data_IF_532561591351
#
_entry.id   IF_532561591351
#
_cell.length_a   1.000
_cell.length_b   1.000
_cell.length_c   1.000
_cell.angle_alpha   90.00
_cell.angle_beta   90.00
_cell.angle_gamma   90.00
#
_symmetry.space_group_name_H-M   'P 1'
#
loop_
_entity.id
_entity.type
_entity.pdbx_description
1 polymer ?
#
# COMPACT_ATOMS: atom_id res chain seq x y z
N UNK A 1 11.69 -0.54 22.56
CA UNK A 1 11.90 0.59 21.87
C UNK A 1 11.05 1.80 21.89
N UNK A 2 11.34 3.09 21.75
CA UNK A 2 10.47 4.05 21.36
C UNK A 2 10.39 4.59 20.10
N UNK A 3 9.49 3.95 19.52
CA UNK A 3 9.43 4.29 17.93
C UNK A 3 8.49 5.50 17.51
N UNK A 4 8.94 6.67 16.80
CA UNK A 4 8.13 7.14 16.09
C UNK A 4 8.27 7.42 14.80
N UNK A 5 6.30 6.97 14.38
CA UNK A 5 6.18 6.80 13.12
C UNK A 5 5.65 8.06 12.43
N UNK A 6 6.23 8.94 11.25
CA UNK A 6 5.87 10.13 10.33
C UNK A 6 5.20 9.97 9.16
N UNK A 7 3.78 10.02 9.46
CA UNK A 7 2.95 10.33 8.29
C UNK A 7 1.92 11.19 8.15
N UNK A 8 2.78 12.35 7.74
CA UNK A 8 1.90 13.66 7.64
C UNK A 8 0.68 14.00 7.23
N UNK A 9 0.10 12.87 6.03
CA UNK A 9 -0.91 13.25 5.53
C UNK A 9 -1.47 11.71 5.46
N UNK A 10 -1.61 10.72 5.68
CA UNK A 10 -2.24 9.69 6.00
C UNK A 10 -1.80 9.26 7.02
N UNK A 11 -3.26 9.94 7.77
CA UNK A 11 -3.67 9.45 8.94
C UNK A 11 -3.91 7.88 9.39
N UNK A 12 -3.57 7.26 10.71
CA UNK A 12 -3.80 5.97 11.01
C UNK A 12 -5.33 5.46 10.88
N UNK A 13 -5.97 6.72 11.70
CA UNK A 13 -7.25 6.62 12.33
C UNK A 13 -8.59 6.92 10.94
N UNK A 14 -8.15 7.30 9.99
CA UNK A 14 -9.02 7.76 8.90
C UNK A 14 -9.85 6.49 8.61
N UNK A 15 -10.94 6.93 7.79
CA UNK A 15 -11.45 5.44 7.38
C UNK A 15 -11.33 5.45 5.65
N UNK A 16 -10.86 4.18 5.59
CA UNK A 16 -10.13 3.91 4.32
C UNK A 16 -11.06 3.49 3.34
N UNK A 17 -10.90 4.59 2.21
CA UNK A 17 -11.67 4.98 1.12
C UNK A 17 -11.98 6.70 0.57
N UNK A 18 -10.96 7.15 1.40
CA UNK A 18 -11.30 8.82 0.96
C UNK A 18 -10.12 9.22 -0.10
N UNK A 19 -10.15 10.38 -0.57
CA UNK A 19 -9.32 11.07 -1.64
C UNK A 19 -7.97 10.54 -1.34
N UNK A 20 -7.33 10.52 -0.13
CA UNK A 20 -6.14 10.45 0.41
C UNK A 20 -5.45 9.37 1.37
N UNK A 21 -7.32 8.83 1.46
CA UNK A 21 -6.87 7.11 2.50
C UNK A 21 -6.96 5.89 1.54
N UNK A 22 -5.40 5.40 1.86
CA UNK A 22 -5.40 4.62 1.35
C UNK A 22 -4.43 3.46 1.91
N UNK A 23 -3.79 2.89 0.71
CA UNK A 23 -2.64 1.33 1.64
C UNK A 23 -1.70 1.86 2.98
N UNK A 24 -1.61 3.35 2.29
CA UNK A 24 -0.08 3.96 3.54
C UNK A 24 -1.05 4.25 4.77
N UNK A 25 -2.18 4.87 5.01
CA UNK A 25 -2.85 4.62 6.34
C UNK A 25 -3.02 3.46 6.89
N UNK A 26 -3.58 2.18 6.05
CA UNK A 26 -3.59 1.25 6.62
C UNK A 26 -1.93 0.38 7.28
N UNK A 27 -1.12 0.46 6.47
CA UNK A 27 -0.01 0.25 6.62
C UNK A 27 0.83 0.69 7.72
N UNK A 28 0.84 1.81 7.74
CA UNK A 28 1.26 2.69 9.51
C UNK A 28 0.25 2.25 10.34
N UNK A 29 -1.20 2.57 10.33
CA UNK A 29 -1.83 1.73 11.58
C UNK A 29 -1.23 0.82 12.12
N UNK A 30 -1.18 -0.68 11.08
CA UNK A 30 -1.13 -1.83 11.28
C UNK A 30 0.52 -2.47 11.52
N UNK A 31 1.35 -1.31 10.53
CA UNK A 31 2.44 -1.72 11.46
C UNK A 31 2.42 -0.71 13.02
N UNK A 32 2.06 0.10 13.37
CA UNK A 32 2.04 0.68 14.58
C UNK A 32 1.65 -0.63 16.13
N UNK A 33 0.37 -0.97 15.51
CA UNK A 33 0.02 -2.09 16.46
C UNK A 33 0.97 -3.46 16.38
N UNK A 34 1.43 -3.84 15.33
CA UNK A 34 2.28 -4.95 15.59
C UNK A 34 3.70 -4.20 16.19
N UNK A 35 4.23 -3.47 15.98
CA UNK A 35 5.41 -3.48 16.41
C UNK A 35 5.34 -2.74 18.17
N UNK A 36 3.89 -2.46 18.67
CA UNK A 36 3.69 -2.44 20.02
C UNK A 36 3.20 -3.88 20.60
N UNK A 37 2.89 -4.12 19.83
CA UNK A 37 2.39 -6.27 20.60
C UNK A 37 3.91 -6.63 20.35
N UNK A 38 4.62 -6.28 20.08
CA UNK A 38 6.36 -6.78 19.90
C UNK A 38 7.23 -6.03 21.09
N UNK A 39 6.57 -5.21 22.26
CA UNK A 39 6.68 -4.37 23.06
C UNK A 39 7.45 -3.31 22.97
N UNK A 40 7.22 -2.51 22.03
CA UNK A 40 7.52 -1.03 21.48
C UNK A 40 6.55 -0.31 21.74
N UNK A 41 6.75 1.12 22.44
CA UNK A 41 6.05 2.44 22.92
C UNK A 41 6.28 3.16 21.17
N UNK A 42 4.97 3.26 20.60
CA UNK A 42 4.82 3.88 19.09
C UNK A 42 4.02 4.72 19.44
N UNK A 43 4.21 5.66 18.50
CA UNK A 43 3.92 7.67 18.65
C UNK A 43 3.84 7.60 17.12
N UNK A 44 2.76 7.50 16.51
CA UNK A 44 2.16 8.08 15.36
C UNK A 44 2.05 9.60 14.94
N UNK A 45 2.82 10.56 14.36
CA UNK A 45 2.52 11.96 14.50
C UNK A 45 2.19 11.91 12.75
N UNK A 46 1.02 12.84 12.62
CA UNK A 46 0.20 13.05 11.72
C UNK A 46 -0.50 14.30 11.62
N UNK A 47 -0.69 14.98 10.51
CA UNK A 47 -0.80 16.38 10.65
C UNK A 47 -2.71 16.34 11.42
N UNK A 48 -2.80 17.21 12.09
CA UNK A 48 -3.72 17.94 12.60
C UNK A 48 -5.03 18.36 11.29
N UNK A 49 -6.41 17.67 10.82
CA UNK A 49 -6.80 18.16 9.55
C UNK A 49 -8.59 18.73 10.60
N UNK A 50 -9.00 18.54 11.78
CA UNK A 50 -10.14 19.38 12.28
C UNK A 50 -9.64 19.60 13.65
N UNK A 51 -10.43 21.17 13.64
CA UNK A 51 -10.34 21.76 15.05
C UNK A 51 -10.86 21.12 16.23
N UNK A 52 -11.30 20.38 15.91
CA UNK A 52 -12.01 19.40 16.77
C UNK A 52 -11.31 18.21 17.62
N UNK A 53 -10.32 17.98 16.91
CA UNK A 53 -9.37 16.66 16.96
C UNK A 53 -8.06 16.84 18.70
N UNK A 54 -8.62 16.20 19.50
CA UNK A 54 -7.50 16.24 20.45
C UNK A 54 -6.43 16.59 19.93
N UNK A 55 -4.93 16.39 21.10
CA UNK A 55 -3.91 16.83 20.40
C UNK A 55 -3.25 15.10 20.39
N UNK A 56 -3.78 14.61 20.89
CA UNK A 56 -3.47 12.84 20.92
C UNK A 56 -4.53 11.41 21.33
N UNK A 57 -4.67 10.54 20.99
CA UNK A 57 -5.54 9.47 20.82
C UNK A 57 -4.82 8.40 21.10
N UNK A 58 -5.19 7.65 22.01
CA UNK A 58 -4.76 6.63 22.22
C UNK A 58 -5.42 5.26 20.86
N UNK A 59 -4.74 4.64 20.16
CA UNK A 59 -5.16 4.23 18.95
C UNK A 59 -5.44 2.66 19.52
N UNK A 60 -4.27 2.09 20.58
CA UNK A 60 -3.99 0.73 20.81
C UNK A 60 -3.11 0.77 21.77
N UNK A 61 -3.31 -0.06 22.44
CA UNK A 61 -2.54 -0.84 23.80
C UNK A 61 -1.08 -0.32 23.07
N UNK A 62 0.00 0.66 23.69
CA UNK A 62 1.09 1.00 23.55
C UNK A 62 1.30 1.92 22.08
N UNK A 63 0.17 2.32 21.76
CA UNK A 63 0.02 3.15 20.41
C UNK A 63 -0.18 4.53 20.40
N UNK A 64 -0.05 6.03 20.37
CA UNK A 64 -0.74 6.74 20.74
C UNK A 64 -0.62 7.60 18.78
N UNK A 65 -1.13 8.12 18.42
CA UNK A 65 -1.63 9.09 17.37
C UNK A 65 -1.66 10.44 18.16
N UNK A 66 -0.38 11.10 17.47
CA UNK A 66 -0.45 12.94 17.77
C UNK A 66 -1.05 13.48 16.73
N UNK A 67 -1.47 14.08 16.82
CA UNK A 67 -2.36 15.06 15.52
C UNK A 67 -2.22 16.60 15.96
N UNK A 68 -0.21 16.87 15.05
CA UNK A 68 0.30 17.92 14.86
C UNK A 68 -0.10 19.03 14.10
N UNK A 69 -0.19 20.44 14.87
CA UNK A 69 -0.35 21.49 13.95
C UNK A 69 0.30 21.97 12.92
N UNK A 70 -0.01 22.02 11.80
CA UNK A 70 0.61 22.23 10.73
C UNK A 70 -0.22 23.28 9.82
N UNK A 71 -0.26 24.36 9.52
CA UNK A 71 -1.49 24.96 8.46
C UNK A 71 -3.14 24.71 9.22
N UNK A 72 -3.73 25.25 8.23
CA UNK A 72 -4.86 24.91 8.59
C UNK A 72 -5.35 23.78 9.31
N UNK A 73 -5.95 23.93 10.26
CA UNK A 73 -7.02 22.41 10.82
C UNK A 73 -8.10 21.92 10.00
N UNK A 74 -8.02 22.04 8.68
CA UNK A 74 -8.83 21.24 7.97
C UNK A 74 -8.19 20.25 7.14
N UNK A 75 -8.85 19.16 5.91
CA UNK A 75 -8.62 18.60 5.32
C UNK A 75 -7.39 19.48 3.98
N UNK A 76 -6.78 19.53 3.16
CA UNK A 76 -5.73 19.45 2.67
C UNK A 76 -4.91 18.48 1.51
N UNK A 77 -5.67 19.10 0.15
CA UNK A 77 -4.56 17.42 -0.67
C UNK A 77 -3.49 17.76 -0.30
N UNK A 78 -3.06 16.55 -0.63
CA UNK A 78 -1.95 15.90 -0.70
C UNK A 78 -0.93 16.61 -0.94
N UNK A 79 -0.54 17.37 -2.59
CA UNK A 79 -0.33 17.94 -3.28
C UNK A 79 0.37 19.29 -3.04
N UNK A 80 -0.52 20.04 -1.81
CA UNK A 80 -0.54 21.42 -1.83
C UNK A 80 -0.23 21.13 -0.36
N UNK A 81 0.46 20.08 0.60
CA UNK A 81 0.87 20.11 1.77
C UNK A 81 2.56 20.83 2.01
N UNK A 82 3.06 20.69 0.99
CA UNK A 82 4.64 21.15 1.38
C UNK A 82 4.69 22.86 2.08
N UNK A 83 4.05 23.73 1.41
CA UNK A 83 3.91 24.88 2.42
C UNK A 83 3.84 24.84 3.93
N UNK A 84 3.33 23.82 4.27
CA UNK A 84 2.87 23.32 5.99
C UNK A 84 4.22 22.64 6.52
N UNK A 85 5.02 22.06 5.57
CA UNK A 85 5.57 21.00 6.59
C UNK A 85 6.83 21.68 7.12
N UNK A 86 7.19 23.09 7.04
CA UNK A 86 7.93 23.96 8.20
C UNK A 86 7.45 23.80 8.96
N UNK A 87 6.49 23.87 9.39
CA UNK A 87 5.66 24.13 10.78
C UNK A 87 5.34 22.88 11.06
N UNK A 88 5.28 21.75 10.66
CA UNK A 88 5.20 20.24 11.15
C UNK A 88 6.70 19.92 11.76
N UNK A 89 7.82 20.49 10.67
CA UNK A 89 8.95 19.84 11.32
C UNK A 89 9.39 20.58 12.24
N UNK A 90 8.74 22.07 13.05
CA UNK A 90 9.18 23.00 13.85
C UNK A 90 8.59 22.21 15.00
N UNK A 91 7.20 21.61 14.99
CA UNK A 91 6.36 21.12 16.08
C UNK A 91 7.20 19.96 16.41
N UNK A 92 7.56 18.80 15.41
CA UNK A 92 8.60 17.78 15.53
C UNK A 92 9.51 18.33 16.70
N UNK A 93 10.31 18.77 16.24
CA UNK A 93 11.77 18.95 16.69
C UNK A 93 11.89 19.54 18.25
N UNK A 94 10.60 20.88 18.43
CA UNK A 94 10.79 21.07 19.80
C UNK A 94 10.00 19.90 20.24
N UNK A 95 9.15 18.63 20.35
CA UNK A 95 9.33 17.67 21.03
C UNK A 95 10.50 16.67 20.96
N UNK A 96 11.10 16.58 19.94
CA UNK A 96 12.38 15.65 20.32
C UNK A 96 13.28 16.26 20.89
N UNK A 97 13.76 17.44 21.29
CA UNK A 97 14.70 18.08 21.90
C UNK A 97 14.11 17.96 23.50
N UNK A 98 12.77 17.90 23.93
CA UNK A 98 12.50 17.63 25.26
C UNK A 98 12.18 15.97 25.58
N UNK A 99 12.16 14.98 24.47
CA UNK A 99 12.09 13.99 24.34
C UNK A 99 11.94 12.91 22.99
N UNK A 100 13.42 12.64 23.09
CA UNK A 100 13.77 11.93 21.87
C UNK A 100 13.13 10.45 21.44
N UNK A 101 12.59 9.99 20.39
CA UNK A 101 12.37 8.56 20.32
C UNK A 101 13.96 7.76 20.25
N UNK A 102 13.98 6.44 20.16
CA UNK A 102 14.92 5.52 19.84
C UNK A 102 15.24 5.59 18.50
N UNK A 103 14.39 6.02 18.17
CA UNK A 103 14.33 5.38 16.13
C UNK A 103 12.86 6.29 15.83
N UNK A 104 13.31 6.84 14.69
CA UNK A 104 12.27 7.44 13.67
C UNK A 104 11.88 7.10 12.59
N UNK A 105 10.74 6.56 12.20
CA UNK A 105 10.44 5.79 10.77
C UNK A 105 9.54 6.86 9.79
N UNK A 106 10.23 7.49 8.90
CA UNK A 106 9.11 8.54 7.98
C UNK A 106 8.32 7.68 6.98
N UNK A 107 7.42 7.96 6.74
CA UNK A 107 6.18 7.29 5.57
C UNK A 107 5.90 8.53 4.65
N UNK A 108 6.44 8.37 3.23
CA UNK A 108 6.17 9.17 2.32
C UNK A 108 7.34 10.38 2.29
N UNK A 109 7.81 10.80 1.00
CA UNK A 109 8.40 11.99 0.55
C UNK A 109 8.71 13.50 1.85
N UNK A 110 7.09 13.51 2.07
CA UNK A 110 7.43 14.88 2.85
C UNK A 110 7.66 14.32 4.21
N UNK A 111 7.35 13.63 4.94
CA UNK A 111 7.59 13.03 5.98
C UNK A 111 9.17 12.72 6.29
N UNK A 112 9.76 12.40 5.27
CA UNK A 112 11.30 12.07 5.16
C UNK A 112 11.58 13.37 5.53
N UNK A 113 11.24 14.56 4.55
CA UNK A 113 12.30 15.52 4.76
C UNK A 113 12.20 16.30 5.73
N UNK A 114 10.79 15.90 6.60
CA UNK A 114 10.17 16.80 7.85
C UNK A 114 11.13 15.91 8.80
N UNK A 115 11.42 14.70 9.01
CA UNK A 115 11.99 13.81 9.77
C UNK A 115 13.40 13.82 9.98
N UNK A 116 14.64 14.37 8.88
CA UNK A 116 15.47 14.66 8.67
C UNK A 116 16.37 16.26 9.03
N UNK A 117 14.76 16.59 8.86
CA UNK A 117 15.56 18.14 9.43
C UNK A 117 14.73 18.49 10.99
N UNK A 118 13.54 17.72 11.65
CA UNK A 118 13.37 17.75 12.81
C UNK A 118 14.15 17.45 13.49
N UNK A 119 14.82 16.42 13.71
CA UNK A 119 16.47 15.90 13.94
C UNK A 119 17.29 16.13 14.01
N UNK A 120 17.81 17.35 13.17
CA UNK A 120 18.78 18.24 12.93
C UNK A 120 18.50 19.06 13.79
N UNK A 121 17.45 20.11 13.76
CA UNK A 121 17.16 21.16 14.49
C UNK A 121 16.99 20.70 15.82
N UNK A 122 16.55 19.98 16.33
CA UNK A 122 16.56 19.35 17.78
C UNK A 122 17.98 19.00 18.60
N UNK A 123 19.37 18.72 17.32
CA UNK A 123 20.50 18.52 18.01
C UNK A 123 20.55 17.08 18.64
N UNK A 124 19.10 16.29 17.79
CA UNK A 124 19.45 14.81 18.75
C UNK A 124 20.01 13.81 17.86
N UNK A 125 20.84 12.91 18.09
CA UNK A 125 21.30 11.87 17.11
C UNK A 125 20.41 10.19 16.97
N UNK A 126 18.81 11.24 16.82
CA UNK A 126 18.42 9.60 16.53
C UNK A 126 18.08 9.34 15.11
N UNK A 127 18.44 8.09 14.70
CA UNK A 127 18.43 7.33 13.34
C UNK A 127 16.75 7.44 12.78
N UNK A 128 17.26 8.04 11.29
CA UNK A 128 16.17 8.08 10.84
C UNK A 128 15.86 7.15 9.28
N UNK A 129 14.94 6.14 9.37
CA UNK A 129 14.85 4.94 8.57
C UNK A 129 13.27 5.82 7.79
N UNK A 130 13.80 5.72 6.34
CA UNK A 130 12.80 5.96 5.15
C UNK A 130 12.01 4.59 4.33
N UNK A 131 10.38 4.90 4.54
CA UNK A 131 9.52 4.27 3.37
C UNK A 131 9.06 4.76 2.78
N UNK A 132 9.01 5.06 1.10
CA UNK A 132 8.54 5.88 0.19
C UNK A 132 6.79 5.98 -0.15
N UNK A 133 7.08 4.52 0.33
CA UNK A 133 5.74 4.14 -0.48
C UNK A 133 5.21 3.73 -2.44
N UNK A 134 5.68 5.34 -2.26
CA UNK A 134 5.70 5.62 -3.50
C UNK A 134 6.75 6.48 -4.49
N UNK A 135 7.51 6.37 -5.38
CA UNK A 135 8.69 7.24 -5.74
C UNK A 135 7.96 8.13 -7.14
N UNK A 136 8.78 9.23 -7.09
CA UNK A 136 8.32 10.33 -7.99
C UNK A 136 8.49 9.82 -9.20
N UNK A 137 9.89 9.59 -9.54
CA UNK A 137 10.40 8.67 -10.84
C UNK A 137 9.63 7.77 -11.21
N UNK A 138 9.06 6.85 -10.78
CA UNK A 138 8.01 5.69 -11.18
C UNK A 138 6.46 6.88 -11.39
N UNK A 139 6.17 7.47 -10.55
CA UNK A 139 4.60 8.63 -10.89
C UNK A 139 4.83 8.71 -12.28
N UNK A 140 6.22 9.97 -11.92
CA UNK A 140 6.47 10.56 -13.54
C UNK A 140 6.31 9.90 -14.35
N UNK A 141 7.05 8.65 -14.57
CA UNK A 141 7.42 7.90 -16.05
C UNK A 141 5.92 7.23 -16.65
N UNK A 142 4.95 7.07 -15.42
CA UNK A 142 3.89 6.69 -15.89
C UNK A 142 2.65 7.26 -15.82
N UNK A 143 2.73 8.40 -15.26
CA UNK A 143 1.59 9.56 -15.45
C UNK A 143 1.96 10.55 -16.43
N UNK A 144 2.84 10.93 -16.48
CA UNK A 144 3.16 12.13 -17.51
C UNK A 144 3.06 13.38 -17.07
N UNK A 145 2.32 14.10 -18.12
CA UNK A 145 1.91 15.29 -17.78
C UNK A 145 0.83 15.36 -16.65
N UNK A 146 -0.12 14.30 -16.47
CA UNK A 146 -1.09 14.04 -15.29
C UNK A 146 -0.42 14.16 -14.13
N UNK A 147 1.02 13.64 -14.04
CA UNK A 147 1.35 13.63 -12.42
C UNK A 147 1.09 14.98 -11.76
N UNK A 148 0.37 15.50 -10.85
CA UNK A 148 0.19 16.50 -10.30
C UNK A 148 1.43 17.21 -8.85
N UNK A 149 2.60 16.14 -8.97
CA UNK A 149 2.94 16.27 -8.15
C UNK A 149 4.39 17.23 -8.17
N UNK A 150 4.77 17.63 -6.83
CA UNK A 150 5.58 19.07 -7.00
C UNK A 150 7.16 18.59 -7.85
N UNK A 151 7.10 20.11 -8.62
CA UNK A 151 8.24 19.85 -9.86
C UNK A 151 9.80 19.53 -9.08
N UNK A 152 9.87 19.72 -7.58
CA UNK A 152 11.40 19.39 -6.51
C UNK A 152 10.90 18.08 -5.79
N UNK A 153 9.92 17.52 -5.94
CA UNK A 153 9.76 15.98 -5.19
C UNK A 153 10.84 15.32 -5.51
N UNK A 154 11.31 14.48 -6.66
CA UNK A 154 12.23 14.02 -7.29
C UNK A 154 14.00 13.98 -6.61
N UNK A 155 14.11 15.34 -7.06
CA UNK A 155 14.75 16.08 -6.17
C UNK A 155 15.35 15.66 -4.68
N UNK A 156 14.23 15.76 -3.76
CA UNK A 156 13.46 15.85 -2.44
C UNK A 156 13.83 14.12 -2.10
N UNK A 157 13.41 13.85 -2.65
CA UNK A 157 13.05 12.16 -2.79
C UNK A 157 14.93 11.62 -2.78
N UNK A 158 15.69 11.62 -3.49
CA UNK A 158 17.14 12.09 -3.84
C UNK A 158 17.85 12.26 -2.18
N UNK A 159 17.73 13.65 -1.90
CA UNK A 159 18.30 13.84 -0.92
C UNK A 159 17.75 13.37 0.48
N UNK A 160 16.72 12.76 0.68
CA UNK A 160 16.35 11.85 1.93
C UNK A 160 16.96 10.62 2.00
N UNK A 161 16.64 9.84 0.69
CA UNK A 161 17.27 8.27 0.55
C UNK A 161 18.89 8.27 0.76
N UNK A 162 19.64 9.51 0.44
CA UNK A 162 21.25 9.53 0.42
C UNK A 162 21.55 10.28 2.22
N UNK A 163 20.51 10.40 3.00
CA UNK A 163 20.44 11.34 4.70
C UNK A 163 19.68 10.03 5.12
N UNK A 164 18.79 9.38 4.98
CA UNK A 164 18.13 8.38 5.62
C UNK A 164 19.52 7.55 6.10
N UNK A 165 19.20 7.12 7.48
CA UNK A 165 20.17 5.60 7.80
C UNK A 165 19.78 4.45 6.91
N UNK A 166 18.56 4.50 6.94
CA UNK A 166 17.84 3.27 6.56
C UNK A 166 17.39 3.04 5.16
N UNK A 167 16.80 2.99 4.28
CA UNK A 167 15.15 2.58 3.40
C UNK A 167 14.91 1.45 3.32
N UNK A 168 13.66 1.57 4.04
CA UNK A 168 12.59 0.03 3.93
C UNK A 168 12.06 0.30 2.41
N UNK A 169 12.40 -0.69 1.28
CA UNK A 169 11.65 -0.93 -0.13
C UNK A 169 10.75 -2.10 0.25
N UNK A 170 9.43 -1.71 -0.17
CA UNK A 170 8.56 -2.46 -0.40
C UNK A 170 8.45 -3.92 -1.33
N UNK A 171 9.10 -4.03 -2.16
CA UNK A 171 9.67 -5.09 -3.50
C UNK A 171 10.90 -4.89 -3.83
N UNK A 172 11.86 -5.72 -4.83
CA UNK A 172 12.84 -5.74 -5.31
C UNK A 172 12.90 -4.54 -6.17
N UNK A 173 11.45 -4.58 -7.08
CA UNK A 173 11.50 -3.29 -8.17
C UNK A 173 11.79 -1.88 -7.18
N UNK A 174 11.59 -1.66 -6.52
CA UNK A 174 11.62 -0.40 -5.69
C UNK A 174 12.96 -0.76 -5.40
N UNK A 175 13.75 -1.56 -4.93
CA UNK A 175 15.09 -1.64 -4.69
C UNK A 175 16.01 -0.86 -6.01
N UNK A 176 15.17 -1.51 -6.99
CA UNK A 176 15.83 -0.91 -8.07
C UNK A 176 16.20 0.02 -8.89
N UNK A 177 15.05 1.18 -8.06
CA UNK A 177 14.74 2.61 -8.24
C UNK A 177 15.62 3.47 -7.34
N UNK A 178 15.78 3.25 -6.54
CA UNK A 178 16.35 3.34 -5.17
C UNK A 178 17.77 3.37 -5.68
N UNK A 179 18.51 2.42 -6.35
CA UNK A 179 19.45 2.17 -6.88
C UNK A 179 20.08 2.97 -7.81
N UNK A 180 19.18 2.91 -8.94
CA UNK A 180 19.08 4.53 -9.87
C UNK A 180 18.78 5.58 -9.18
N UNK A 181 18.20 5.65 -8.30
CA UNK A 181 18.40 7.15 -7.02
C UNK A 181 19.63 7.57 -6.72
N UNK A 182 20.77 6.24 -6.38
CA UNK A 182 21.84 6.52 -6.20
C UNK A 182 21.99 6.58 -4.80
N UNK A 183 21.26 5.37 -4.35
CA UNK A 183 20.96 4.78 -2.73
C UNK A 183 22.21 3.59 -2.50
N UNK A 184 22.97 3.45 -1.77
CA UNK A 184 23.83 2.34 -1.87
C UNK A 184 23.01 0.79 -1.08
N UNK A 185 23.01 -0.17 -1.49
CA UNK A 185 22.74 -1.15 -1.80
C UNK A 185 22.40 -1.76 -0.05
N UNK A 186 24.00 -1.54 0.86
CA UNK A 186 23.91 -1.59 1.97
C UNK A 186 22.65 -0.79 2.95
N UNK A 187 22.26 0.37 2.74
CA UNK A 187 21.26 1.20 3.53
C UNK A 187 19.89 0.65 2.88
N UNK A 188 19.70 -0.70 1.92
CA UNK A 188 18.60 -0.78 1.59
C UNK A 188 17.75 -2.25 2.49
N UNK A 189 17.02 -2.47 2.59
CA UNK A 189 16.29 -3.66 3.20
C UNK A 189 14.49 -3.62 2.26
N UNK A 190 14.53 -4.86 1.61
CA UNK A 190 13.24 -5.49 1.58
C UNK A 190 11.94 -5.58 3.09
N UNK A 191 11.34 -4.85 2.91
CA UNK A 191 10.21 -5.11 4.39
C UNK A 191 8.92 -5.05 3.43
N UNK A 192 8.36 -5.91 2.94
CA UNK A 192 6.89 -5.83 2.67
C UNK A 192 5.82 -5.51 3.19
N UNK A 193 4.71 -4.74 2.62
CA UNK A 193 3.81 -4.73 3.39
C UNK A 193 2.93 -5.62 3.70
N UNK A 194 1.99 -5.75 5.08
CA UNK A 194 1.72 -7.06 5.37
C UNK A 194 0.21 -6.95 4.95
N UNK A 195 -0.08 -7.77 5.57
CA UNK A 195 -2.01 -8.29 5.49
C UNK A 195 -2.40 -8.95 6.97
N UNK A 196 -3.76 -7.98 7.01
CA UNK A 196 -4.47 -8.95 8.26
C UNK A 196 -4.93 -10.44 8.11
N UNK A 197 -3.82 -11.59 8.65
CA UNK A 197 -4.37 -12.47 8.20
C UNK A 197 -5.79 -13.19 9.28
N UNK A 198 -6.36 -12.36 10.28
CA UNK A 198 -7.22 -13.07 10.93
C UNK A 198 -8.61 -12.35 10.51
N UNK A 199 -8.50 -11.08 9.45
CA UNK A 199 -9.44 -10.33 8.95
C UNK A 199 -9.51 -11.38 7.44
N UNK A 200 -8.13 -11.60 7.04
CA UNK A 200 -8.21 -12.28 5.51
C UNK A 200 -7.38 -13.57 5.85
N UNK A 201 -8.56 -14.19 5.43
CA UNK A 201 -8.26 -16.52 5.86
C UNK A 201 -9.67 -16.89 5.07
N UNK A 202 -8.69 -17.81 4.14
CA UNK A 202 -9.92 -18.86 3.79
C UNK A 202 -11.32 -19.22 4.28
N UNK A 203 -11.58 -19.01 5.39
CA UNK A 203 -12.48 -19.62 6.08
C UNK A 203 -12.88 -18.19 6.62
N UNK A 204 -14.57 -18.46 6.66
CA UNK A 204 -15.74 -17.53 7.26
C UNK A 204 -16.68 -17.15 5.81
N UNK A 205 -17.78 -15.71 6.12
CA UNK A 205 -18.12 -15.26 5.74
C UNK A 205 -17.69 -15.39 4.06
N UNK A 206 -19.50 -15.43 3.22
CA UNK A 206 -18.89 -15.53 1.58
C UNK A 206 -19.77 -14.73 1.32
N UNK A 207 -19.67 -13.45 0.37
CA UNK A 207 -20.66 -12.57 0.10
C UNK A 207 -21.58 -13.59 -0.71
N UNK A 208 -23.37 -12.93 -1.19
CA UNK A 208 -24.11 -13.48 -2.02
C UNK A 208 -23.20 -12.91 -3.32
N UNK A 209 -23.35 -14.32 -4.67
CA UNK A 209 -22.78 -14.56 -5.57
C UNK A 209 -24.07 -15.27 -6.54
N UNK A 210 -23.36 -15.10 -8.09
CA UNK A 210 -24.28 -15.77 -9.01
C UNK A 210 -24.23 -16.70 -8.97
N UNK A 211 -24.84 -17.75 -10.56
CA UNK A 211 -23.97 -19.42 -10.53
C UNK A 211 -22.93 -19.23 -11.29
N UNK A 212 -22.63 -18.19 -12.32
CA UNK A 212 -21.60 -17.94 -13.00
C UNK A 212 -19.89 -18.27 -12.46
N UNK A 213 -19.02 -18.50 -13.39
CA UNK A 213 -17.79 -17.28 -12.90
C UNK A 213 -17.64 -16.45 -12.35
N UNK A 214 -17.43 -15.87 -11.15
CA UNK A 214 -17.07 -15.25 -10.17
C UNK A 214 -15.61 -14.19 -10.69
N UNK A 215 -15.06 -13.27 -11.35
CA UNK A 215 -14.08 -11.99 -11.47
C UNK A 215 -14.49 -11.03 -10.37
N UNK A 216 -13.57 -10.77 -9.72
CA UNK A 216 -13.37 -9.59 -9.05
C UNK A 216 -12.37 -8.89 -9.39
N UNK A 217 -12.56 -7.54 -9.10
CA UNK A 217 -11.68 -6.33 -9.40
C UNK A 217 -11.77 -5.21 -8.21
N UNK A 218 -10.90 -5.27 -7.66
CA UNK A 218 -11.50 -4.73 -5.82
C UNK A 218 -10.25 -3.52 -5.95
N UNK A 219 -10.32 -2.12 -5.68
CA UNK A 219 -9.61 -1.13 -5.80
C UNK A 219 -9.57 0.52 -5.89
N UNK A 220 -8.65 1.29 -6.39
CA UNK A 220 -9.19 3.17 -6.57
C UNK A 220 -10.07 2.78 -7.88
N UNK A 221 -10.79 3.55 -8.76
CA UNK A 221 -11.21 3.89 -9.78
C UNK A 221 -10.38 4.73 -10.28
N UNK A 222 -9.37 4.40 -10.87
CA UNK A 222 -8.82 5.34 -11.30
C UNK A 222 -7.69 4.43 -12.85
N UNK A 223 -7.73 5.30 -14.00
CA UNK A 223 -7.22 4.74 -15.29
C UNK A 223 -6.22 3.68 -15.24
N UNK A 224 -4.88 4.16 -14.27
CA UNK A 224 -3.87 3.25 -14.00
C UNK A 224 -4.12 1.68 -13.61
N UNK A 225 -5.01 1.56 -12.69
CA UNK A 225 -5.59 -0.03 -12.10
C UNK A 225 -5.88 -0.45 -13.56
N UNK A 226 -6.43 -0.33 -14.62
CA UNK A 226 -6.09 -1.64 -15.95
C UNK A 226 -7.52 -2.35 -15.68
N UNK A 227 -8.71 -1.83 -14.95
CA UNK A 227 -9.82 -2.15 -14.70
C UNK A 227 -10.43 -2.87 -16.12
N UNK A 228 -10.51 -1.35 -17.42
CA UNK A 228 -10.74 -1.34 -18.53
C UNK A 228 -9.94 -2.79 -19.29
N UNK A 229 -9.05 -3.36 -18.96
CA UNK A 229 -8.13 -4.20 -19.90
C UNK A 229 -8.97 -5.96 -19.07
N UNK A 230 -9.80 -5.26 -17.72
CA UNK A 230 -10.27 -6.44 -17.44
C UNK A 230 -11.77 -6.77 -18.18
N UNK A 231 -12.95 -5.63 -18.35
CA UNK A 231 -13.78 -4.94 -18.73
C UNK A 231 -13.90 -6.01 -20.51
N UNK A 232 -12.32 -5.82 -21.38
CA UNK A 232 -12.25 -5.85 -22.60
C UNK A 232 -11.88 -7.60 -22.73
N UNK A 233 -11.26 -8.05 -21.62
CA UNK A 233 -10.88 -9.66 -21.15
C UNK A 233 -12.10 -10.04 -21.21
N UNK A 234 -13.04 -9.68 -20.78
CA UNK A 234 -14.60 -10.84 -20.13
C UNK A 234 -15.16 -11.00 -21.69
N UNK A 235 -14.78 -10.63 -22.96
CA UNK A 235 -15.59 -10.70 -24.13
C UNK A 235 -14.97 -12.12 -24.35
N UNK A 236 -14.09 -12.49 -24.16
CA UNK A 236 -12.97 -13.61 -24.57
C UNK A 236 -13.43 -15.17 -23.69
N UNK A 237 -14.49 -14.36 -22.21
CA UNK A 237 -14.79 -15.39 -21.26
C UNK A 237 -16.04 -15.87 -21.03
N UNK A 238 -16.75 -16.37 -22.26
CA UNK A 238 -18.30 -16.98 -21.90
C UNK A 238 -18.75 -17.21 -20.38
N UNK A 239 -19.48 -16.65 -20.09
CA UNK A 239 -20.71 -17.19 -18.80
C UNK A 239 -19.99 -16.98 -17.08
N UNK A 240 -18.70 -15.41 -17.26
CA UNK A 240 -18.08 -14.82 -16.38
C UNK A 240 -18.67 -13.76 -16.28
N UNK A 241 -18.43 -13.41 -14.95
CA UNK A 241 -19.36 -12.16 -14.65
C UNK A 241 -17.71 -11.33 -13.84
N UNK A 242 -18.05 -10.24 -14.02
CA UNK A 242 -17.22 -9.36 -13.24
C UNK A 242 -17.49 -8.65 -12.32
N UNK A 243 -17.31 -8.41 -11.17
CA UNK A 243 -17.60 -7.40 -10.20
C UNK A 243 -16.51 -6.70 -9.89
N UNK A 244 -16.95 -4.80 -9.97
CA UNK A 244 -15.90 -4.03 -9.59
C UNK A 244 -16.46 -3.36 -8.14
N UNK A 245 -15.35 -3.71 -7.60
CA UNK A 245 -15.31 -2.28 -6.30
C UNK A 245 -14.72 -1.46 -6.04
N UNK A 246 -14.86 -0.40 -5.57
CA UNK A 246 -14.39 0.90 -5.49
C UNK A 246 -15.04 2.10 -6.04
N UNK A 247 -14.37 3.22 -5.67
CA UNK A 247 -15.08 4.32 -6.18
C UNK A 247 -16.38 5.02 -5.47
N UNK A 248 -16.87 5.90 -5.80
CA UNK A 248 -18.08 6.54 -5.10
C UNK A 248 -19.14 6.24 -6.37
N UNK A 249 -20.26 6.46 -6.05
CA UNK A 249 -21.27 6.29 -7.01
C UNK A 249 -20.80 7.09 -8.12
N UNK A 250 -20.74 8.76 -8.20
CA UNK A 250 -20.62 9.64 -8.89
C UNK A 250 -19.25 9.15 -9.87
N UNK A 251 -18.71 8.71 -9.95
CA UNK A 251 -17.37 8.58 -10.55
C UNK A 251 -16.91 8.20 -11.60
N UNK A 252 -16.18 9.19 -11.70
CA UNK A 252 -16.25 9.43 -13.64
C UNK A 252 -15.33 8.07 -14.41
N UNK A 253 -14.75 7.29 -13.18
CA UNK A 253 -14.21 6.31 -13.80
C UNK A 253 -14.99 4.92 -14.02
N UNK A 254 -15.90 4.91 -13.12
CA UNK A 254 -16.86 3.63 -12.83
C UNK A 254 -17.85 4.32 -13.88
N UNK A 255 -18.14 5.22 -14.47
CA UNK A 255 -19.14 5.26 -15.56
C UNK A 255 -18.49 5.39 -16.83
N UNK A 256 -17.33 5.65 -17.12
CA UNK A 256 -16.41 5.12 -18.19
C UNK A 256 -16.24 3.71 -18.12
N UNK A 257 -16.05 2.53 -17.07
CA UNK A 257 -16.30 1.50 -17.28
C UNK A 257 -17.52 0.46 -17.83
N UNK A 258 -18.78 1.45 -16.84
CA UNK A 258 -19.93 1.01 -17.76
C UNK A 258 -20.52 1.20 -19.30
N UNK A 259 -19.76 2.48 -19.25
CA UNK A 259 -19.72 3.08 -21.21
C UNK A 259 -19.43 1.38 -21.37
N UNK A 260 -18.13 1.35 -21.91
CA UNK A 260 -17.33 0.64 -21.86
C UNK A 260 -18.14 -0.91 -21.90
N UNK A 261 -18.55 -1.30 -20.88
CA UNK A 261 -19.49 -2.75 -20.52
C UNK A 261 -20.46 -2.90 -22.12
N UNK A 262 -21.52 -1.72 -21.59
CA UNK A 262 -22.21 -1.55 -22.86
C UNK A 262 -21.73 -1.37 -24.50
N UNK A 263 -20.56 -1.30 -24.91
CA UNK A 263 -20.15 -0.66 -25.71
C UNK A 263 -20.13 -2.28 -26.26
N UNK A 264 -19.86 -2.98 -25.61
CA UNK A 264 -19.29 -3.98 -25.70
C UNK A 264 -20.41 -5.76 -25.79
N UNK A 265 -21.42 -5.52 -25.09
CA UNK A 265 -22.76 -6.19 -25.19
C UNK A 265 -22.40 -6.80 -23.54
N UNK A 266 -22.08 -6.19 -22.49
CA UNK A 266 -21.79 -6.87 -21.20
C UNK A 266 -22.31 -6.10 -20.09
N UNK A 267 -23.24 -5.64 -20.15
CA UNK A 267 -23.99 -4.31 -19.30
C UNK A 267 -24.81 -5.83 -18.16
N UNK A 268 -24.99 -7.16 -18.95
CA UNK A 268 -25.66 -8.05 -17.74
C UNK A 268 -24.19 -8.90 -16.80
N UNK A 269 -23.43 -8.28 -17.42
CA UNK A 269 -22.13 -9.19 -16.84
C UNK A 269 -21.12 -8.30 -16.34
N UNK A 270 -21.16 -6.83 -16.22
CA UNK A 270 -20.04 -5.96 -15.50
C UNK A 270 -20.82 -5.39 -14.41
N UNK A 271 -20.65 -5.67 -13.29
CA UNK A 271 -21.33 -5.17 -11.69
C UNK A 271 -20.24 -3.99 -11.68
N UNK A 272 -20.48 -2.54 -11.12
CA UNK A 272 -19.93 -1.88 -10.32
C UNK A 272 -20.74 -1.39 -9.38
N UNK A 273 -20.21 -1.89 -7.91
CA UNK A 273 -20.68 -1.98 -6.90
C UNK A 273 -20.52 -0.70 -5.99
N UNK A 274 -19.65 0.05 -6.31
CA UNK A 274 -19.01 1.16 -5.90
C UNK A 274 -18.23 0.87 -4.70
N UNK A 275 -18.09 1.70 -3.45
CA UNK A 275 -17.09 1.70 -2.39
C UNK A 275 -17.53 0.60 -0.87
N UNK A 276 -17.05 -0.20 -0.95
CA UNK A 276 -17.22 -1.48 -0.03
C UNK A 276 -16.61 -1.46 1.27
N UNK A 277 -16.86 -1.59 2.09
CA UNK A 277 -16.77 -1.36 3.57
C UNK A 277 -15.31 -2.26 3.79
N UNK A 278 -14.25 -1.91 4.74
CA UNK A 278 -13.28 -2.75 4.71
C UNK A 278 -13.72 -4.09 5.35
N UNK A 279 -14.16 -3.73 6.08
CA UNK A 279 -14.81 -4.73 7.08
C UNK A 279 -15.58 -6.35 6.32
N UNK A 280 -16.03 -5.80 5.08
CA UNK A 280 -16.65 -6.67 3.92
C UNK A 280 -15.89 -7.40 2.65
N UNK A 281 -15.04 -6.53 2.87
CA UNK A 281 -14.08 -6.95 1.71
C UNK A 281 -13.21 -8.29 1.83
N UNK A 282 -12.55 -8.93 3.06
CA UNK A 282 -12.81 -10.38 3.33
C UNK A 282 -13.65 -11.23 2.37
N UNK A 283 -15.17 -11.15 2.89
CA UNK A 283 -16.35 -11.92 2.49
C UNK A 283 -16.49 -11.44 1.08
N UNK A 284 -16.37 -10.87 0.08
CA UNK A 284 -16.39 -10.62 -0.81
C UNK A 284 -15.26 -10.80 -1.70
N UNK A 285 -13.77 -11.17 -1.67
CA UNK A 285 -13.12 -11.78 -1.52
C UNK A 285 -13.13 -13.36 -2.04
N UNK A 286 -13.63 -13.72 -0.84
CA UNK A 286 -13.77 -15.17 -0.96
C UNK A 286 -15.22 -15.73 -1.69
N UNK A 287 -15.86 -14.66 -1.88
CA UNK A 287 -16.88 -15.07 -3.20
C UNK A 287 -16.81 -15.11 -4.30
N UNK A 288 -15.44 -14.84 -4.68
CA UNK A 288 -14.98 -14.74 -6.09
C UNK A 288 -14.08 -16.01 -6.14
N UNK A 289 -14.25 -16.34 -7.75
CA UNK A 289 -13.10 -17.95 -8.32
C UNK A 289 -12.23 -16.87 -8.47
N UNK A 290 -11.79 -15.99 -9.16
CA UNK A 290 -10.46 -14.91 -9.34
C UNK A 290 -10.75 -14.18 -9.15
N UNK A 291 -9.48 -13.26 -8.06
CA UNK A 291 -9.37 -12.03 -8.68
C UNK A 291 -8.25 -11.68 -9.16
N UNK A 292 -8.64 -10.36 -10.27
CA UNK A 292 -8.24 -9.14 -11.48
C UNK A 292 -7.73 -8.41 -10.85
N UNK A 293 -5.92 -8.34 -10.79
CA UNK A 293 -5.43 -6.92 -10.59
C UNK A 293 -4.45 -6.93 -11.62
N UNK A 294 -4.73 -6.02 -12.91
CA UNK A 294 -3.82 -5.43 -13.40
C UNK A 294 -3.44 -4.47 -13.95
N UNK A 295 -2.80 -3.30 -12.89
CA UNK A 295 -2.34 -1.97 -13.31
C UNK A 295 -1.41 -2.00 -13.85
N UNK A 296 -0.98 -0.48 -14.77
CA UNK A 296 0.25 0.02 -15.44
C UNK A 296 1.18 -0.35 -14.37
N UNK A 297 1.10 -0.10 -13.06
CA UNK A 297 1.96 -0.33 -12.50
C UNK A 297 1.91 -0.10 -10.63
N UNK A 298 2.37 -1.44 -10.20
CA UNK A 298 1.92 -1.17 -8.90
C UNK A 298 3.50 -0.92 -7.99
N UNK A 299 3.17 -0.49 -6.47
CA UNK A 299 4.49 -0.14 -5.94
C UNK A 299 4.51 -1.53 -4.97
N UNK A 300 3.71 -2.56 -4.45
CA UNK A 300 3.39 -3.36 -4.11
C UNK A 300 2.20 -4.13 -4.36
N UNK A 301 1.00 -3.97 -4.09
CA UNK A 301 0.00 -4.99 -4.47
C UNK A 301 -0.45 -5.69 -2.98
N UNK A 302 -1.39 -4.77 -2.15
CA UNK A 302 -1.72 -5.11 -1.20
C UNK A 302 -3.26 -6.21 -1.64
N UNK A 303 -3.78 -5.79 -2.82
CA UNK A 303 -5.10 -6.17 -2.88
C UNK A 303 -4.82 -8.00 -3.46
N UNK A 304 -3.86 -8.44 -4.08
CA UNK A 304 -3.00 -9.88 -4.05
C UNK A 304 -2.95 -10.10 -3.15
N UNK A 305 -2.38 -9.37 -2.36
CA UNK A 305 -1.35 -10.23 -1.23
C UNK A 305 -3.03 -10.69 -0.12
N UNK A 306 -3.84 -9.35 0.00
CA UNK A 306 -5.60 -9.67 0.62
C UNK A 306 -6.23 -11.33 -0.11
N UNK A 307 -6.11 -10.96 -1.61
CA UNK A 307 -6.99 -12.34 -2.14
C UNK A 307 -6.56 -13.35 -1.78
N UNK A 308 -4.82 -13.53 -2.09
CA UNK A 308 -4.49 -14.59 -1.51
C UNK A 308 -4.27 -15.27 -0.07
N UNK A 309 -4.19 -14.45 0.68
CA UNK A 309 -4.69 -14.74 2.21
C UNK A 309 -6.02 -15.11 2.47
N UNK A 310 -7.14 -14.99 1.48
CA UNK A 310 -8.45 -15.07 1.29
C UNK A 310 -8.25 -17.03 0.99
N UNK A 311 -7.36 -17.65 0.61
CA UNK A 311 -6.97 -18.44 -0.99
C UNK A 311 -7.69 -18.48 -2.10
N UNK A 312 -7.86 -17.10 -2.30
CA UNK A 312 -8.85 -17.04 -3.85
C UNK A 312 -7.13 -16.90 -4.78
N UNK A 313 -7.50 -17.66 -6.13
CA UNK A 313 -6.89 -17.35 -6.79
C UNK A 313 -6.52 -15.86 -7.72
N UNK A 314 -5.55 -15.83 -8.23
CA UNK A 314 -5.04 -14.28 -8.24
C UNK A 314 -4.13 -14.36 -9.69
N UNK A 315 -4.78 -13.34 -10.36
CA UNK A 315 -4.28 -13.15 -11.42
C UNK A 315 -3.74 -11.55 -12.13
N UNK A 316 -2.82 -11.14 -11.96
CA UNK A 316 -2.11 -9.93 -11.76
C UNK A 316 -1.18 -9.43 -13.11
N UNK A 317 -0.86 -8.03 -13.44
CA UNK A 317 -0.11 -7.79 -14.47
C UNK A 317 1.33 -8.08 -13.72
N UNK A 318 2.26 -8.54 -14.41
CA UNK A 318 3.55 -8.75 -14.41
C UNK A 318 4.41 -7.00 -14.52
N UNK A 319 4.12 -6.16 -13.15
CA UNK A 319 4.55 -5.11 -13.02
C UNK A 319 4.62 -5.25 -11.58
N UNK A 320 5.91 -3.88 -11.48
CA UNK A 320 6.46 -3.81 -9.89
C UNK A 320 6.29 -4.65 -8.86
N UNK A 321 5.87 -4.57 -7.83
CA UNK A 321 5.35 -5.39 -6.74
C UNK A 321 4.62 -6.56 -6.85
N UNK A 322 4.43 -6.35 -8.56
CA UNK A 322 3.80 -8.18 -8.22
C UNK A 322 4.17 -9.32 -9.09
N UNK A 323 5.43 -8.44 -9.53
CA UNK A 323 6.67 -9.62 -9.56
C UNK A 323 7.15 -10.44 -8.47
N UNK A 324 6.90 -9.72 -7.25
CA UNK A 324 7.52 -10.43 -5.89
C UNK A 324 6.12 -10.90 -5.18
N UNK A 325 5.24 -10.46 -4.92
CA UNK A 325 3.86 -10.82 -4.30
C UNK A 325 3.21 -12.21 -4.74
N UNK A 326 3.34 -12.13 -6.54
CA UNK A 326 2.80 -12.72 -6.84
C UNK A 326 2.88 -14.16 -7.71
N UNK A 327 4.33 -13.39 -8.23
CA UNK A 327 5.07 -14.96 -8.70
C UNK A 327 5.22 -16.11 -8.04
N UNK A 328 5.01 -17.35 -8.30
CA UNK A 328 4.62 -18.77 -7.57
C UNK A 328 3.89 -18.82 -6.75
N UNK A 329 2.72 -18.36 -6.94
CA UNK A 329 1.77 -18.05 -6.17
C UNK A 329 0.39 -18.22 -6.86
N UNK A 330 0.46 -16.77 -7.89
CA UNK A 330 -0.89 -16.58 -8.70
C UNK A 330 -0.23 -16.75 -10.34
N UNK A 331 -0.73 -16.08 -11.22
CA UNK A 331 -0.49 -16.03 -12.23
C UNK A 331 -0.31 -14.62 -12.84
N UNK A 332 1.05 -14.05 -13.48
CA UNK A 332 1.13 -13.17 -13.85
C UNK A 332 1.13 -13.01 -15.72
N UNK A 333 0.43 -11.52 -15.95
CA UNK A 333 0.14 -11.74 -17.58
C UNK A 333 0.35 -10.40 -18.24
N UNK A 334 1.17 -10.11 -19.04
CA UNK A 334 1.46 -8.55 -19.39
C UNK A 334 0.43 -7.92 -19.44
N UNK A 335 1.33 -6.41 -18.89
CA UNK A 335 -0.15 -5.40 -18.36
C UNK A 335 -1.02 -4.84 -19.93
N UNK A 336 -1.61 -4.22 -20.19
CA UNK A 336 -2.60 -3.80 -21.07
C UNK A 336 -2.58 -5.01 -22.36
N UNK A 337 -2.72 -5.97 -21.87
CA UNK A 337 -2.78 -7.25 -22.76
C UNK A 337 -4.32 -7.75 -22.37
N UNK A 338 -5.84 -7.76 -23.04
CA UNK A 338 -6.58 -7.89 -22.44
C UNK A 338 -7.07 -9.62 -23.36
N UNK A 339 -6.29 -9.87 -24.00
CA UNK A 339 -6.68 -11.32 -25.03
C UNK A 339 -5.70 -12.16 -24.23
N UNK A 340 -4.33 -11.77 -24.05
CA UNK A 340 -3.70 -12.62 -22.89
C UNK A 340 -4.69 -13.02 -21.32
N UNK A 341 -4.60 -12.04 -20.89
CA UNK A 341 -5.92 -11.98 -19.30
C UNK A 341 -6.85 -12.64 -19.87
N UNK A 342 -7.86 -12.24 -20.75
CA UNK A 342 -8.74 -13.55 -21.37
C UNK A 342 -8.15 -15.12 -21.58
N UNK A 343 -7.48 -15.24 -22.01
CA UNK A 343 -7.07 -16.69 -22.07
C UNK A 343 -6.91 -17.60 -20.70
N UNK A 344 -6.04 -16.42 -19.64
CA UNK A 344 -6.06 -16.92 -18.46
C UNK A 344 -6.76 -17.40 -17.37
N UNK A 345 -7.79 -16.21 -17.79
CA UNK A 345 -8.95 -16.41 -17.08
C UNK A 345 -10.02 -17.40 -17.18
N UNK A 346 -10.12 -17.73 -18.51
CA UNK A 346 -10.63 -18.80 -18.77
C UNK A 346 -9.72 -20.51 -18.55
N UNK A 347 -8.66 -20.59 -18.71
CA UNK A 347 -7.75 -21.31 -17.99
C UNK A 347 -8.16 -21.68 -16.43
N UNK A 348 -8.10 -20.56 -15.56
CA UNK A 348 -8.48 -20.71 -14.06
C UNK A 348 -9.72 -21.11 -14.14
N UNK A 349 -10.67 -20.11 -14.82
CA UNK A 349 -12.39 -20.55 -14.52
C UNK A 349 -12.56 -21.66 -15.03
N UNK A 350 -12.11 -22.65 -15.85
CA UNK A 350 -12.59 -23.78 -16.80
C UNK A 350 -11.94 -25.09 -15.61
N UNK A 351 -10.56 -24.85 -14.63
CA UNK A 351 -9.87 -25.83 -14.46
C UNK A 351 -10.13 -25.42 -12.77
N UNK A 352 -11.49 -25.94 -11.49
CA UNK A 352 -11.64 -26.24 -10.13
C UNK A 352 -10.42 -26.93 -9.74
N UNK A 353 -9.94 -27.62 -10.10
CA UNK A 353 -8.45 -28.15 -9.41
C UNK A 353 -7.56 -27.18 -9.32
N UNK A 354 -7.05 -27.08 -10.38
CA UNK A 354 -6.00 -25.43 -10.85
C UNK A 354 -6.57 -23.96 -9.99
N UNK A 355 -7.98 -23.77 -9.36
CA UNK A 355 -8.16 -22.78 -8.67
C UNK A 355 -7.78 -23.54 -7.82
N UNK A 356 -8.14 -24.39 -6.65
CA UNK A 356 -7.99 -24.52 -5.57
C UNK A 356 -6.45 -24.73 -5.34
N UNK A 357 -5.38 -25.47 -5.82
CA UNK A 357 -4.01 -25.25 -6.19
C UNK A 357 -3.44 -23.84 -5.71
N UNK A 358 -3.77 -22.92 -6.85
CA UNK A 358 -3.29 -20.96 -7.12
C UNK A 358 -4.23 -20.98 -5.79
N UNK A 359 -5.46 -20.82 -5.01
CA UNK A 359 -5.44 -20.67 -3.77
C UNK A 359 -4.79 -21.17 -2.76
N UNK A 360 -4.68 -22.24 -2.56
CA UNK A 360 -3.76 -23.08 -1.50
C UNK A 360 -2.12 -22.74 -1.69
N UNK A 361 -1.54 -22.02 -2.89
CA UNK A 361 -0.14 -21.57 -2.50
C UNK A 361 0.08 -20.19 -2.13
N UNK A 362 -1.47 -19.45 -2.78
CA UNK A 362 -1.55 -18.43 -2.22
C UNK A 362 -1.48 -17.66 -0.99
N UNK A 363 -2.22 -18.92 -0.39
CA UNK A 363 -2.80 -18.92 1.42
C UNK A 363 -1.50 -18.79 2.19
N UNK A 364 -0.87 -19.96 1.78
CA UNK A 364 0.54 -20.59 2.14
C UNK A 364 1.36 -19.28 1.86
N UNK A 365 2.02 -18.53 1.02
CA UNK A 365 2.76 -17.83 0.74
C UNK A 365 2.46 -16.39 1.20
N UNK A 366 0.77 -16.04 1.70
CA UNK A 366 0.17 -15.00 2.50
C UNK A 366 0.99 -15.28 3.67
N UNK A 367 0.80 -16.33 4.81
CA UNK A 367 1.01 -16.58 5.92
C UNK A 367 2.58 -16.52 6.16
N UNK A 368 3.01 -17.16 5.34
CA UNK A 368 4.86 -17.18 5.76
C UNK A 368 5.47 -15.76 5.52
N UNK A 369 5.18 -14.93 4.52
CA UNK A 369 5.34 -13.57 4.13
C UNK A 369 5.27 -12.43 4.34
N UNK A 370 3.50 -12.37 4.74
CA UNK A 370 2.83 -10.99 4.70
C UNK A 370 2.43 -10.92 6.02
N UNK A 371 1.86 -11.97 6.90
CA UNK A 371 1.74 -11.10 8.13
C UNK A 371 2.08 -9.74 8.70
N UNK A 372 1.05 -9.22 9.14
CA UNK A 372 1.37 -7.47 9.81
C UNK A 372 2.99 -7.85 10.93
N UNK A 373 2.17 -9.59 11.98
CA UNK A 373 3.95 -9.65 12.81
C UNK A 373 4.89 -10.35 12.17
N UNK A 374 5.48 -10.87 11.14
CA UNK A 374 6.25 -10.84 10.35
C UNK A 374 6.97 -9.44 9.81
N UNK A 375 6.20 -8.64 9.34
CA UNK A 375 6.32 -7.44 8.87
C UNK A 375 6.90 -6.59 10.18
N UNK A 376 5.96 -6.58 11.13
CA UNK A 376 6.99 -5.97 12.43
C UNK A 376 8.57 -6.70 12.82
N UNK A 377 8.51 -7.82 12.70
CA UNK A 377 9.98 -8.67 13.17
C UNK A 377 10.68 -8.22 11.98
N UNK A 378 11.11 -8.21 10.93
CA UNK A 378 11.28 -7.81 9.93
C UNK A 378 12.22 -6.18 10.23
N UNK A 379 10.94 -5.43 9.98
CA UNK A 379 11.27 -3.86 10.67
C UNK A 379 12.15 -3.74 12.03
N UNK A 380 11.76 -4.44 12.94
CA UNK A 380 12.67 -4.25 14.24
C UNK A 380 14.28 -4.59 13.98
N UNK A 381 13.89 -6.04 13.49
CA UNK A 381 15.63 -6.09 12.86
C UNK A 381 16.19 -5.13 12.00
N UNK A 382 15.90 -4.18 11.33
CA UNK A 382 16.15 -2.93 10.53
C UNK A 382 16.36 -1.91 11.56
N UNK A 383 15.84 -1.97 12.38
CA UNK A 383 15.50 -0.68 13.52
C UNK A 383 17.08 -1.00 14.64
N UNK A 384 17.16 -2.18 14.62
CA UNK A 384 18.60 -2.62 15.73
C UNK A 384 19.92 -2.50 15.36
N UNK A 385 19.87 -3.13 14.16
CA UNK A 385 20.93 -2.39 12.99
C UNK A 385 21.48 -1.24 13.04
N UNK A 386 20.36 -0.33 12.89
CA UNK A 386 20.45 1.02 12.32
C UNK A 386 20.61 1.82 13.91
N UNK A 387 20.20 1.47 15.02
CA UNK A 387 20.83 1.57 16.31
C UNK A 387 22.24 1.34 16.69
N UNK A 388 22.63 -0.10 16.54
CA UNK A 388 23.77 -0.30 16.96
C UNK A 388 24.93 -0.09 15.62
N UNK A 389 24.66 1.24 14.38
CA UNK A 389 25.89 1.52 13.56
C UNK A 389 25.96 0.31 12.66
N UNK A 390 25.25 -0.52 12.48
CA UNK A 390 25.73 -1.92 11.49
C UNK A 390 25.26 -2.27 10.35
N UNK A 391 24.87 -0.92 9.70
CA UNK A 391 23.88 -0.45 8.37
C UNK A 391 24.84 -1.19 7.23
N UNK A 392 25.93 -1.51 7.33
CA UNK A 392 26.42 -2.68 6.30
C UNK A 392 26.06 -3.85 5.88
N UNK A 393 25.33 -4.22 6.60
CA UNK A 393 24.42 -5.81 6.36
C UNK A 393 22.99 -5.85 6.55
N UNK A 394 22.55 -4.39 6.07
CA UNK A 394 20.61 -4.56 5.76
C UNK A 394 20.08 -5.31 4.99
N UNK A 395 21.42 -5.34 3.61
CA UNK A 395 20.19 -6.41 2.23
C UNK A 395 20.44 -7.98 2.66
N UNK A 396 20.94 -8.94 3.55
CA UNK A 396 20.67 -10.05 4.14
C UNK A 396 19.67 -9.88 4.95
N UNK A 397 18.28 -9.38 5.30
CA UNK A 397 17.58 -9.41 5.84
C UNK A 397 16.18 -9.49 4.78
N UNK A 398 16.58 -9.43 3.22
CA UNK A 398 15.45 -9.46 2.69
C UNK A 398 15.20 -11.00 2.13
N UNK A 399 15.66 -11.92 2.61
CA UNK A 399 15.27 -13.04 1.79
C UNK A 399 14.34 -13.88 2.41
#
# INVERSE_FOLDING_TARGET
MKVDLISEHADPLAAVGGVDAGGQNVYVAALAVALAQRGHTVTVHTRRTCGSQPASVSMAPGVTVEYVPAGPAAPVPKDELPPYMAEFTERLAGRWAVRAPDIVHAHFWMSGQAALRAVQRAGVGVPVVQTFHALGTVKRRWQGEADTSPAHRIATEREIARRADAVLATCTDEVHELRAMGVPEQRVAIVPCGVDLTAFCPEGPVAPRTEGGLVLSIGRMVPRKGVDTVVRALRGVPGAELVIAGGGEDDAEAGRLRELAAAYGLECRVHVIGSVPRSHVPALMRSADVVVTVPWYEPFGMVPVEAMACGVPVVASAVGGHLDTVAGAGVLVPPRRPRALSRVLREVLGDPGRRAELGAAGARRARERYGWARVAERTEAVYAQVIDGKVGHLAALGG
#
